data_IF_370886473332
#
_entry.id   IF_370886473332
#
_cell.length_a   1.000
_cell.length_b   1.000
_cell.length_c   1.000
_cell.angle_alpha   90.00
_cell.angle_beta   90.00
_cell.angle_gamma   90.00
#
_symmetry.space_group_name_H-M   'P 1'
#
loop_
_entity.id
_entity.type
_entity.pdbx_description
1 polymer ?
#
# COMPACT_ATOMS: atom_id res chain seq x y z
N UNK A 1 -13.66 2.02 6.36
CA UNK A 1 -12.93 0.91 5.87
C UNK A 1 -13.09 -0.49 5.70
N UNK A 2 -12.97 -1.55 4.43
CA UNK A 2 -13.55 -2.31 4.07
C UNK A 2 -12.73 -3.56 3.63
N UNK A 3 -12.76 -4.70 4.16
CA UNK A 3 -11.82 -5.87 3.74
C UNK A 3 -12.53 -6.44 2.38
N UNK A 4 -11.37 -6.29 1.43
CA UNK A 4 -12.09 -6.69 -0.04
C UNK A 4 -11.66 -8.56 -0.52
N UNK A 5 -10.59 -8.88 0.20
CA UNK A 5 -9.98 -10.05 -0.72
C UNK A 5 -8.96 -10.60 0.90
N UNK A 6 -8.89 -11.65 1.49
CA UNK A 6 -8.13 -12.40 1.83
C UNK A 6 -7.95 -14.07 1.86
N UNK A 7 -6.56 -14.09 0.81
CA UNK A 7 -6.15 -15.72 0.91
C UNK A 7 -5.44 -15.97 2.09
N UNK A 8 -4.44 -17.59 1.88
CA UNK A 8 -3.52 -17.82 2.84
C UNK A 8 -2.47 -16.82 2.79
N UNK A 9 -1.98 -15.84 1.65
CA UNK A 9 -0.52 -15.23 1.78
C UNK A 9 -1.09 -14.03 1.27
N UNK A 10 -2.23 -13.42 1.08
CA UNK A 10 -2.40 -12.29 0.32
C UNK A 10 -3.51 -11.57 1.24
N UNK A 11 -3.50 -10.35 1.66
CA UNK A 11 -4.62 -9.41 2.34
C UNK A 11 -5.37 -8.09 1.29
N UNK A 12 -5.79 -7.90 1.12
CA UNK A 12 -6.99 -6.56 0.53
C UNK A 12 -7.50 -6.14 1.03
N UNK A 13 -7.39 -4.49 1.53
CA UNK A 13 -8.65 -3.51 2.43
C UNK A 13 -8.30 -2.45 1.46
N UNK A 14 -10.00 -2.06 1.93
CA UNK A 14 -10.24 -0.65 0.36
C UNK A 14 -10.33 0.36 1.68
N UNK A 15 -9.01 1.67 1.72
CA UNK A 15 -10.11 2.61 2.74
C UNK A 15 -10.23 3.85 1.81
N UNK A 16 -11.46 4.26 2.01
CA UNK A 16 -12.00 5.17 1.42
C UNK A 16 -12.70 6.42 2.14
N UNK A 17 -12.94 7.51 1.55
CA UNK A 17 -13.73 8.79 1.99
C UNK A 17 -15.17 8.21 1.68
N UNK A 18 -15.97 8.04 3.06
CA UNK A 18 -17.46 8.16 2.78
C UNK A 18 -18.04 9.85 3.39
N UNK A 19 -19.44 10.17 2.52
CA UNK A 19 -19.90 11.37 2.86
C UNK A 19 -20.53 10.89 3.85
N UNK A 20 -20.75 11.23 5.43
CA UNK A 20 -21.79 11.21 6.10
C UNK A 20 -23.54 11.52 6.29
N UNK A 21 -23.79 11.13 5.43
CA UNK A 21 -25.29 10.54 5.26
C UNK A 21 -25.88 10.42 6.48
N UNK A 22 -26.81 11.37 7.26
CA UNK A 22 -27.33 10.52 8.56
C UNK A 22 -27.47 9.17 8.57
N UNK A 23 -27.73 8.34 9.20
CA UNK A 23 -27.80 7.33 9.04
C UNK A 23 -29.46 7.15 9.18
N UNK A 24 -29.79 6.77 7.60
CA UNK A 24 -31.63 6.50 7.69
C UNK A 24 -31.39 5.69 8.63
N UNK A 25 -32.86 5.52 9.50
CA UNK A 25 -32.86 5.40 10.67
C UNK A 25 -33.04 3.53 10.72
N UNK A 26 -32.76 2.85 9.66
CA UNK A 26 -33.20 1.23 9.53
C UNK A 26 -31.73 0.67 9.12
N UNK A 27 -31.00 0.76 9.55
CA UNK A 27 -29.57 0.01 9.40
C UNK A 27 -28.44 -0.51 10.81
N UNK A 28 -29.20 -1.30 11.48
CA UNK A 28 -28.81 -2.68 12.48
C UNK A 28 -27.14 -1.58 12.99
N UNK A 29 -27.35 -0.59 14.73
CA UNK A 29 -25.99 0.08 14.82
C UNK A 29 -24.98 -0.80 15.14
N UNK A 30 -25.40 -2.94 16.01
CA UNK A 30 -24.46 -3.69 16.22
C UNK A 30 -23.26 -3.53 14.68
N UNK A 31 -23.60 -3.41 13.68
CA UNK A 31 -22.75 -3.84 12.21
C UNK A 31 -21.77 -2.79 11.75
N UNK A 32 -21.85 -1.29 12.44
CA UNK A 32 -21.35 -0.18 12.27
C UNK A 32 -19.97 -0.01 13.39
N UNK A 33 -18.81 -0.09 14.00
CA UNK A 33 -18.22 0.15 14.44
C UNK A 33 -17.53 1.48 14.64
N UNK A 34 -17.91 2.63 15.13
CA UNK A 34 -17.22 4.01 15.04
C UNK A 34 -16.43 4.14 15.94
N UNK A 35 -14.83 4.79 15.39
CA UNK A 35 -13.62 4.53 16.72
C UNK A 35 -14.19 5.69 17.86
N UNK A 36 -13.49 5.53 18.76
CA UNK A 36 -13.74 7.40 19.99
C UNK A 36 -12.32 7.52 19.85
N UNK A 37 -12.27 8.94 20.58
CA UNK A 37 -11.25 8.78 21.03
C UNK A 37 -10.30 10.06 20.31
N UNK A 38 -8.78 9.76 19.85
CA UNK A 38 -8.05 9.86 18.87
C UNK A 38 -8.26 9.41 17.63
N UNK A 39 -9.30 8.43 17.38
CA UNK A 39 -9.49 7.48 16.02
C UNK A 39 -10.91 8.11 15.94
N UNK A 40 -11.52 9.32 16.38
CA UNK A 40 -13.10 9.98 16.04
C UNK A 40 -13.16 9.87 14.21
N UNK A 41 -14.01 9.32 13.65
CA UNK A 41 -13.95 9.58 12.26
C UNK A 41 -13.60 8.17 11.67
N UNK A 42 -13.24 7.85 12.36
CA UNK A 42 -13.14 5.91 11.56
C UNK A 42 -14.60 5.53 11.74
N UNK A 43 -14.73 4.74 10.65
CA UNK A 43 -15.90 4.12 10.67
C UNK A 43 -15.29 2.00 10.22
N UNK A 44 -15.44 1.80 10.68
CA UNK A 44 -15.58 -0.06 10.26
C UNK A 44 -16.78 -0.32 9.77
N UNK A 45 -17.57 -0.73 8.88
CA UNK A 45 -18.34 -1.98 8.71
C UNK A 45 -18.31 -2.88 8.33
N UNK A 46 -18.96 -3.83 9.21
CA UNK A 46 -18.49 -5.14 9.38
C UNK A 46 -19.63 -6.44 8.59
N UNK A 47 -20.58 -5.71 7.99
CA UNK A 47 -21.46 -6.18 6.95
C UNK A 47 -20.38 -6.90 5.64
N UNK A 48 -20.32 -8.11 5.44
CA UNK A 48 -19.66 -8.39 4.29
C UNK A 48 -20.78 -8.16 3.12
N UNK A 49 -21.98 -7.68 3.37
CA UNK A 49 -23.07 -7.32 1.88
C UNK A 49 -22.62 -6.29 1.32
N UNK A 50 -23.01 -6.51 -0.06
CA UNK A 50 -22.20 -5.88 -1.16
C UNK A 50 -22.47 -4.39 -0.86
N UNK A 51 -21.83 -3.45 -0.71
CA UNK A 51 -21.58 -1.74 -0.62
C UNK A 51 -21.23 -1.77 -2.04
N UNK A 52 -22.98 -1.19 -2.79
CA UNK A 52 -22.67 -0.76 -4.26
C UNK A 52 -21.34 -0.01 -4.41
N UNK A 53 -20.16 -0.96 -5.02
CA UNK A 53 -18.99 -0.10 -5.40
C UNK A 53 -19.68 0.94 -6.65
N UNK A 54 -20.14 2.01 -6.44
CA UNK A 54 -20.32 2.79 -7.51
C UNK A 54 -19.16 3.51 -8.33
N UNK A 55 -19.94 2.99 -10.01
CA UNK A 55 -19.03 2.93 -11.24
C UNK A 55 -17.59 2.75 -10.91
N UNK A 56 -17.02 1.35 -10.96
CA UNK A 56 -15.30 1.34 -10.11
C UNK A 56 -14.28 1.58 -11.03
N UNK A 57 -14.60 2.97 -11.16
CA UNK A 57 -13.34 4.03 -12.12
C UNK A 57 -12.16 3.12 -12.16
N UNK A 58 -11.04 2.69 -12.51
CA UNK A 58 -10.09 2.12 -12.09
C UNK A 58 -8.91 2.94 -11.27
N UNK A 59 -7.86 2.37 -10.57
CA UNK A 59 -7.06 3.05 -10.11
C UNK A 59 -6.45 4.52 -10.87
N UNK A 60 -6.17 5.29 -10.76
CA UNK A 60 -5.48 6.17 -11.47
C UNK A 60 -4.56 6.24 -11.19
N UNK A 61 -3.79 5.86 -10.19
CA UNK A 61 -2.30 5.36 -9.94
C UNK A 61 -1.95 4.30 -9.00
N UNK A 62 -0.75 3.94 -9.19
CA UNK A 62 -0.53 2.66 -8.45
C UNK A 62 0.98 2.76 -8.52
N UNK A 63 1.29 1.97 -6.87
CA UNK A 63 2.49 2.22 -6.21
C UNK A 63 2.64 1.34 -5.18
N UNK A 64 3.60 0.24 -5.62
CA UNK A 64 4.51 -1.08 -5.05
C UNK A 64 6.05 -0.95 -4.51
N UNK A 65 5.80 -1.60 -3.19
CA UNK A 65 7.18 -1.40 -2.72
C UNK A 65 7.16 -3.36 -1.69
N UNK A 66 8.26 -3.27 -1.76
CA UNK A 66 8.82 -3.80 -1.07
C UNK A 66 8.77 -4.29 0.60
N UNK A 67 8.44 -4.75 1.53
CA UNK A 67 9.46 -5.25 2.96
C UNK A 67 9.80 -6.62 3.36
N UNK A 68 10.70 -6.08 4.26
CA UNK A 68 11.54 -7.52 5.11
C UNK A 68 10.33 -8.02 6.41
N UNK A 69 9.96 -8.85 6.57
CA UNK A 69 8.75 -8.68 8.19
C UNK A 69 10.00 -9.98 8.94
N UNK A 70 10.18 -9.76 10.29
CA UNK A 70 10.95 -10.81 10.52
C UNK A 70 9.94 -11.34 11.88
N UNK A 71 10.06 -12.70 11.88
CA UNK A 71 9.11 -13.78 12.85
C UNK A 71 9.56 -13.11 14.07
N UNK A 72 8.79 -12.43 15.45
CA UNK A 72 8.89 -12.53 16.28
C UNK A 72 9.31 -13.87 17.10
N UNK A 73 8.81 -14.84 16.56
CA UNK A 73 8.75 -16.43 17.05
C UNK A 73 10.13 -16.89 16.85
N UNK A 74 10.06 -16.86 15.37
CA UNK A 74 11.38 -18.01 14.95
C UNK A 74 12.43 -17.09 14.57
N UNK A 75 12.69 -15.62 14.21
CA UNK A 75 14.13 -14.93 13.76
C UNK A 75 13.98 -14.95 12.28
N UNK A 76 13.24 -15.57 11.62
CA UNK A 76 12.92 -16.17 10.11
C UNK A 76 12.77 -14.75 9.40
N UNK A 77 13.43 -14.25 8.72
CA UNK A 77 12.91 -13.45 7.31
C UNK A 77 12.23 -13.64 6.15
N UNK A 78 11.21 -12.71 5.83
CA UNK A 78 9.93 -13.24 5.16
C UNK A 78 9.98 -11.99 4.07
N UNK A 79 10.06 -11.93 2.87
CA UNK A 79 9.74 -10.50 1.74
C UNK A 79 8.03 -10.49 1.60
N UNK A 80 7.74 -9.52 1.83
CA UNK A 80 6.18 -9.26 1.33
C UNK A 80 5.76 -7.47 0.49
N UNK A 81 5.28 -8.34 -0.57
CA UNK A 81 5.20 -6.80 -1.82
C UNK A 81 3.80 -5.97 -0.92
N UNK A 82 3.74 -4.91 -1.12
CA UNK A 82 2.99 -3.96 -0.81
C UNK A 82 2.32 -3.20 -1.99
N UNK A 83 1.17 -3.19 -1.93
CA UNK A 83 0.60 -2.72 -3.47
C UNK A 83 -0.42 -1.43 -2.86
N UNK A 84 -0.73 0.16 -3.19
CA UNK A 84 -0.89 0.84 -2.88
C UNK A 84 -1.74 0.95 -4.38
N UNK A 85 -2.67 1.16 -4.57
CA UNK A 85 -3.95 1.94 -5.37
C UNK A 85 -4.81 3.18 -5.26
N UNK A 86 -4.17 4.48 -6.06
CA UNK A 86 -4.90 5.53 -5.53
C UNK A 86 -6.30 5.88 -6.60
N UNK A 87 -7.12 6.68 -5.47
CA UNK A 87 -8.42 7.25 -6.01
C UNK A 87 -8.65 8.91 -5.48
N UNK A 88 -8.28 9.81 -6.65
CA UNK A 88 -8.77 11.35 -6.15
C UNK A 88 -9.74 12.26 -6.24
N UNK A 89 -9.89 12.95 -5.54
CA UNK A 89 -10.67 13.46 -5.69
C UNK A 89 -11.05 13.81 -7.40
N UNK A 90 -12.70 14.89 -8.09
CA UNK A 90 -12.57 14.62 -9.10
C UNK A 90 -11.79 16.01 -9.33
N UNK A 91 -11.75 17.21 -8.54
CA UNK A 91 -11.39 18.30 -8.68
C UNK A 91 -9.56 18.49 -8.53
N UNK A 92 -9.27 17.43 -8.16
CA UNK A 92 -7.86 16.92 -8.43
C UNK A 92 -7.02 16.67 -9.48
N UNK A 93 -6.29 17.91 -10.41
CA UNK A 93 -5.50 17.50 -11.97
C UNK A 93 -5.02 16.26 -11.71
N UNK A 94 -5.41 15.82 -13.05
CA UNK A 94 -4.63 14.11 -13.31
C UNK A 94 -2.64 14.66 -13.40
N UNK A 95 -2.51 16.19 -13.45
CA UNK A 95 -1.09 16.54 -13.72
C UNK A 95 -0.71 16.37 -11.84
N UNK A 96 -1.54 16.64 -10.83
CA UNK A 96 -0.95 16.44 -9.50
C UNK A 96 -1.30 15.35 -9.36
N UNK A 97 -1.31 14.20 -9.72
CA UNK A 97 -1.66 12.81 -9.04
C UNK A 97 -0.49 12.10 -8.71
N UNK A 98 0.24 11.98 -9.30
CA UNK A 98 2.02 11.18 -8.88
C UNK A 98 2.52 11.93 -8.12
N UNK A 99 2.30 13.73 -8.14
CA UNK A 99 2.75 14.71 -6.58
C UNK A 99 2.50 13.95 -5.89
N UNK A 100 1.36 14.36 -5.52
CA UNK A 100 0.22 13.79 -4.18
C UNK A 100 0.41 12.48 -3.50
N UNK A 101 0.71 11.61 -4.38
CA UNK A 101 1.14 10.16 -4.15
C UNK A 101 2.20 9.82 -4.02
N UNK A 102 3.21 10.49 -4.23
CA UNK A 102 4.24 10.23 -4.01
C UNK A 102 4.63 10.68 -3.00
N UNK A 103 4.09 11.98 -2.32
CA UNK A 103 4.39 12.65 -1.04
C UNK A 103 3.93 11.74 0.18
N UNK A 104 2.53 11.29 -0.19
CA UNK A 104 1.62 10.71 0.46
C UNK A 104 3.12 9.56 0.90
N UNK A 105 3.58 8.73 0.32
CA UNK A 105 3.86 7.61 0.15
C UNK A 105 5.33 7.58 1.44
N UNK A 106 6.03 9.06 0.88
CA UNK A 106 7.30 9.68 1.64
C UNK A 106 7.00 9.24 2.83
N UNK A 107 5.80 10.27 3.51
CA UNK A 107 5.18 10.18 4.81
C UNK A 107 4.82 8.89 5.21
N UNK A 108 4.31 8.02 4.82
CA UNK A 108 3.91 6.78 4.66
C UNK A 108 5.17 5.64 5.23
N UNK A 109 6.28 5.97 4.77
CA UNK A 109 7.13 5.16 4.30
C UNK A 109 8.59 6.02 5.46
N UNK A 110 8.54 6.84 5.87
CA UNK A 110 9.20 7.58 6.44
C UNK A 110 10.01 6.58 7.64
N UNK A 111 11.53 6.47 7.77
CA UNK A 111 12.02 5.64 8.41
C UNK A 111 11.97 5.85 9.77
N UNK A 112 12.08 6.83 10.54
CA UNK A 112 11.96 7.11 11.82
C UNK A 112 10.48 6.80 12.31
N UNK A 113 9.19 6.81 11.53
CA UNK A 113 7.91 6.62 11.85
C UNK A 113 7.76 5.07 11.01
N UNK A 114 7.96 4.62 10.92
CA UNK A 114 7.78 3.44 9.82
C UNK A 114 6.91 2.24 10.69
N UNK A 115 5.80 1.76 10.48
CA UNK A 115 5.03 1.15 11.31
C UNK A 115 5.99 -0.11 11.41
N UNK A 116 5.73 -0.94 12.70
CA UNK A 116 6.32 -2.30 12.85
C UNK A 116 5.16 -3.67 12.48
N UNK A 117 4.16 -3.42 12.47
CA UNK A 117 3.42 -4.24 12.59
C UNK A 117 2.22 -3.81 11.41
N UNK A 118 1.08 -4.95 10.78
CA UNK A 118 -0.15 -4.19 9.70
C UNK A 118 -0.52 -3.72 10.45
N UNK A 119 -1.68 -3.57 11.87
CA UNK A 119 -1.99 -2.62 12.45
C UNK A 119 -1.30 -0.89 12.01
N UNK A 120 -0.48 -0.85 12.88
CA UNK A 120 0.75 0.44 12.57
C UNK A 120 0.10 0.93 11.31
N UNK A 121 1.23 0.06 10.42
CA UNK A 121 0.53 0.34 8.52
C UNK A 121 -0.88 0.81 8.26
N UNK A 122 -1.81 0.00 8.42
CA UNK A 122 -2.97 0.25 8.09
C UNK A 122 -3.53 1.61 8.73
N UNK A 123 -3.35 1.54 10.00
CA UNK A 123 -3.41 2.95 10.69
C UNK A 123 -3.18 4.33 10.59
N UNK A 124 -1.71 4.29 10.00
CA UNK A 124 -0.79 5.34 9.15
C UNK A 124 -1.78 5.96 7.91
N UNK A 125 -2.15 4.87 7.27
CA UNK A 125 -2.60 5.03 5.94
C UNK A 125 -3.72 5.73 6.04
N UNK A 126 -4.67 5.04 7.19
CA UNK A 126 -6.09 6.15 7.77
C UNK A 126 -5.76 7.58 8.13
N UNK A 127 -4.70 7.81 8.85
CA UNK A 127 -4.69 9.01 9.87
C UNK A 127 -3.90 9.76 8.77
N UNK A 128 -3.39 9.31 7.57
CA UNK A 128 -2.09 10.02 6.42
C UNK A 128 -3.80 10.72 5.47
N UNK A 129 -3.98 9.93 5.21
CA UNK A 129 -5.89 9.96 4.50
C UNK A 129 -6.43 11.38 5.45
N UNK A 130 -7.18 10.68 6.81
CA UNK A 130 -7.96 11.55 7.42
C UNK A 130 -7.71 13.20 7.63
N UNK A 131 -6.22 13.25 7.91
CA UNK A 131 -5.58 14.62 8.11
C UNK A 131 -4.49 15.38 7.46
N UNK A 132 -4.24 14.92 6.61
CA UNK A 132 -3.34 15.51 5.13
C UNK A 132 -3.02 15.32 4.26
N UNK A 133 -3.98 14.61 3.76
CA UNK A 133 -3.83 14.01 2.12
C UNK A 133 -5.69 14.08 1.42
N UNK A 134 -6.70 15.19 1.86
CA UNK A 134 -7.95 15.00 1.52
C UNK A 134 -8.36 14.87 0.25
N UNK A 135 -7.21 15.51 -0.79
CA UNK A 135 -7.29 15.28 -2.41
C UNK A 135 -7.50 13.58 -2.65
N UNK A 136 -7.17 12.66 -1.75
CA UNK A 136 -7.30 11.02 -1.86
C UNK A 136 -8.62 10.70 -1.54
N UNK A 137 -8.93 10.19 -1.91
CA UNK A 137 -10.50 9.33 -2.26
C UNK A 137 -10.72 8.68 -1.55
N UNK A 138 -9.54 7.51 -2.01
CA UNK A 138 -9.83 5.97 -1.89
C UNK A 138 -8.64 5.61 -1.89
N UNK A 139 -8.35 4.66 -1.10
CA UNK A 139 -6.79 3.78 -1.38
C UNK A 139 -6.98 2.29 -0.97
N UNK A 140 -6.75 1.76 -1.81
CA UNK A 140 -6.72 -0.38 -1.64
C UNK A 140 -5.29 -0.57 -1.50
N UNK A 141 -5.06 -1.31 -0.47
CA UNK A 141 -4.42 -1.83 -0.14
C UNK A 141 -4.10 -3.19 -0.38
N UNK A 142 -2.90 -3.57 -0.83
CA UNK A 142 -2.70 -5.40 -1.07
C UNK A 142 -1.44 -5.81 -0.22
N UNK A 143 -1.50 -6.69 0.54
CA UNK A 143 -0.35 -7.02 1.30
C UNK A 143 -0.15 -8.15 0.99
N UNK A 144 1.07 -8.54 0.28
CA UNK A 144 0.98 -10.34 0.10
C UNK A 144 2.75 -10.78 0.00
N UNK A 145 2.75 -11.47 0.97
CA UNK A 145 3.31 -12.49 1.29
C UNK A 145 4.50 -13.25 0.17
N UNK A 146 5.75 -12.85 -0.32
CA UNK A 146 6.43 -13.67 -1.14
C UNK A 146 6.82 -15.16 -0.75
N UNK A 147 6.72 -16.13 -1.62
CA UNK A 147 7.18 -17.58 -1.25
C UNK A 147 8.81 -17.17 -1.92
N UNK A 148 9.80 -17.12 -1.34
CA UNK A 148 10.95 -17.36 -1.46
C UNK A 148 12.38 -16.93 -0.18
N UNK A 149 13.06 -17.82 0.20
CA UNK A 149 13.90 -17.19 0.72
C UNK A 149 14.89 -16.91 -0.02
N UNK A 150 14.81 -15.67 -0.05
CA UNK A 150 16.30 -14.76 -0.15
C UNK A 150 17.30 -15.09 0.22
N UNK A 151 18.45 -15.69 0.39
CA UNK A 151 19.63 -15.48 1.38
C UNK A 151 20.09 -14.43 1.01
N UNK A 152 19.86 -13.69 2.44
CA UNK A 152 19.64 -12.20 2.38
C UNK A 152 20.82 -11.48 1.64
N UNK A 153 21.75 -10.77 1.03
CA UNK A 153 22.41 -10.42 0.38
C UNK A 153 23.40 -9.72 1.74
N UNK A 154 24.70 -10.51 1.03
CA UNK A 154 25.28 -11.21 2.59
C UNK A 154 25.92 -9.93 2.70
N UNK A 155 25.44 -9.60 4.01
CA UNK A 155 26.16 -8.12 4.30
C UNK A 155 27.78 -7.83 4.38
N UNK A 156 28.23 -6.94 3.28
CA UNK A 156 29.62 -6.79 3.03
C UNK A 156 30.52 -6.56 4.09
N UNK A 157 31.46 -7.89 4.75
CA UNK A 157 31.97 -7.98 5.62
C UNK A 157 33.50 -6.83 5.94
N UNK A 158 33.67 -6.19 5.25
CA UNK A 158 34.38 -4.98 4.85
C UNK A 158 33.70 -3.79 5.32
N UNK A 159 33.81 -2.91 6.69
CA UNK A 159 33.31 -1.62 7.20
C UNK A 159 33.58 -0.73 5.67
N UNK A 160 32.84 -0.21 5.28
CA UNK A 160 33.07 0.99 4.24
C UNK A 160 33.35 0.93 2.51
N UNK A 161 32.69 -0.31 1.82
CA UNK A 161 32.47 -0.13 0.68
C UNK A 161 30.62 -0.71 0.36
N UNK A 162 30.11 0.02 -0.63
CA UNK A 162 29.03 -0.41 -0.99
C UNK A 162 29.08 -1.32 -2.81
N UNK A 163 28.63 -2.77 -2.58
CA UNK A 163 28.97 -3.55 -3.80
C UNK A 163 27.89 -3.03 -4.56
N UNK A 164 28.05 -2.68 -6.07
CA UNK A 164 27.03 -2.52 -7.27
C UNK A 164 27.22 -4.11 -8.31
N UNK A 165 26.46 -4.90 -8.09
CA UNK A 165 26.36 -6.26 -9.17
C UNK A 165 25.83 -5.40 -10.36
N UNK A 166 26.10 -5.17 -11.23
CA UNK A 166 26.34 -5.13 -12.54
C UNK A 166 25.25 -6.44 -13.60
N UNK A 167 24.56 -6.60 -14.72
CA UNK A 167 24.05 -7.58 -14.97
C UNK A 167 24.97 -7.16 -16.32
N UNK A 168 24.79 -8.39 -16.48
CA UNK A 168 26.18 -9.01 -17.52
C UNK A 168 25.73 -8.30 -18.91
N UNK A 169 26.47 -7.43 -19.41
CA UNK A 169 26.22 -6.77 -20.53
C UNK A 169 26.63 -7.60 -21.87
N UNK A 170 25.42 -8.06 -22.34
CA UNK A 170 26.03 -8.71 -23.88
C UNK A 170 26.68 -8.00 -24.45
N UNK A 171 27.84 -8.74 -24.95
CA UNK A 171 28.59 -8.45 -25.96
C UNK A 171 28.02 -7.79 -27.52
N UNK A 172 27.45 -6.86 -27.89
CA UNK A 172 26.73 -6.99 -29.07
C UNK A 172 27.95 -6.45 -29.97
N UNK A 173 28.54 -7.58 -30.95
CA UNK A 173 29.29 -7.89 -31.40
C UNK A 173 28.70 -7.29 -32.73
N UNK A 174 28.99 -6.21 -33.23
CA UNK A 174 28.56 -5.70 -34.29
C UNK A 174 29.30 -6.17 -35.38
N UNK A 175 28.86 -7.28 -36.40
CA UNK A 175 28.99 -7.65 -37.80
C UNK A 175 28.40 -6.70 -38.88
N UNK A 176 29.53 -5.80 -39.36
CA UNK A 176 29.29 -5.14 -40.43
C UNK A 176 29.75 -6.07 -41.76
N UNK A 177 28.53 -6.14 -42.40
CA UNK A 177 28.43 -6.91 -43.55
C UNK A 177 28.26 -6.29 -44.44
N UNK A 178 29.16 -5.27 -44.89
CA UNK A 178 28.93 -5.11 -46.76
C UNK A 178 28.49 -5.96 -47.65
N UNK A 179 27.78 -6.25 -48.38
CA UNK A 179 27.94 -7.11 -49.44
C UNK A 179 27.55 -5.78 -50.81
N UNK A 180 28.44 -6.46 -52.19
CA UNK A 180 28.42 -5.58 -53.58
C UNK A 180 27.44 -6.61 -54.19
#
# INVERSE_FOLDING_TARGET
MTPKYKSANSTTIMIERQAVEPPAEEGNEENIHVAGGNHKGIVINKQAAAVPHGEERPAQLCLQFRVFLVSAQTGKHTQESRTLQFWFIDTVPQAEHPTEAQDFFRELVSPQEFPRDYVGFITKIMKLMLRRYPSIKKIEVEMTQLQEPVNLPARPSSTGHILFTLPPCKKIIWKSGWKE
#
